data_IF_909034232783
#
_entry.id   IF_909034232783
#
_cell.length_a   1.000
_cell.length_b   1.000
_cell.length_c   1.000
_cell.angle_alpha   90.00
_cell.angle_beta   90.00
_cell.angle_gamma   90.00
#
_symmetry.space_group_name_H-M   'P 1'
#
loop_
_entity.id
_entity.type
_entity.pdbx_description
1 polymer ?
#
# COMPACT_ATOMS: atom_id res chain seq x y z
N UNK A 1 22.79 -13.07 4.06
CA UNK A 1 21.62 -12.77 3.40
C UNK A 1 19.87 -12.67 3.77
N UNK A 2 19.99 -13.57 5.03
CA UNK A 2 18.59 -13.51 6.14
C UNK A 2 18.47 -12.20 6.55
N UNK A 3 19.26 -11.27 7.44
CA UNK A 3 19.66 -10.44 7.65
C UNK A 3 19.05 -9.10 6.77
N UNK A 4 19.39 -9.22 5.65
CA UNK A 4 19.58 -8.27 4.21
C UNK A 4 17.84 -8.42 3.92
N UNK A 5 17.14 -10.05 3.80
CA UNK A 5 15.91 -10.01 4.08
C UNK A 5 15.13 -9.43 4.56
N UNK A 6 15.51 -9.21 5.89
CA UNK A 6 14.48 -8.36 7.22
C UNK A 6 14.81 -6.98 6.76
N UNK A 7 15.75 -6.61 6.91
CA UNK A 7 15.97 -5.26 6.52
C UNK A 7 15.24 -4.72 5.21
N UNK A 8 15.02 -5.36 4.53
CA UNK A 8 14.15 -5.23 2.89
C UNK A 8 13.21 -5.31 2.91
N UNK A 9 12.21 -6.34 3.96
CA UNK A 9 11.08 -6.32 3.98
C UNK A 9 10.68 -4.85 3.82
N UNK A 10 11.14 -4.55 5.13
CA UNK A 10 9.95 -2.70 5.61
C UNK A 10 10.12 -1.87 3.88
N UNK A 11 10.90 -1.89 3.42
CA UNK A 11 10.96 -1.40 2.43
C UNK A 11 10.51 -1.24 1.02
N UNK A 12 9.80 -2.19 1.09
CA UNK A 12 8.84 -2.97 0.31
C UNK A 12 7.45 -2.66 0.47
N UNK A 13 7.35 -2.14 1.74
CA UNK A 13 5.88 -1.27 2.22
C UNK A 13 5.72 -0.22 1.54
N UNK A 14 6.76 0.75 1.36
CA UNK A 14 7.42 2.08 0.91
C UNK A 14 6.98 2.56 -0.33
N UNK A 15 5.81 3.13 -0.89
CA UNK A 15 5.52 3.47 -2.53
C UNK A 15 5.52 5.21 -2.56
N UNK A 16 6.03 5.71 -3.40
CA UNK A 16 5.97 7.30 -3.61
C UNK A 16 4.50 7.21 -4.22
N UNK A 17 4.20 6.37 -4.79
CA UNK A 17 2.10 7.10 -5.29
C UNK A 17 1.30 6.51 -4.43
N UNK A 18 1.51 6.05 -3.44
CA UNK A 18 0.48 5.63 -1.90
C UNK A 18 -0.48 6.85 -1.98
N UNK A 19 0.18 7.97 -1.58
CA UNK A 19 -0.24 9.39 -1.19
C UNK A 19 0.25 10.48 -2.35
N UNK A 20 -0.95 10.97 -3.36
CA UNK A 20 -0.50 11.98 -4.41
C UNK A 20 0.13 13.37 -3.93
N UNK A 21 -1.46 13.62 -2.94
CA UNK A 21 -1.58 14.52 -2.30
C UNK A 21 -0.46 15.16 -1.44
N UNK A 22 -0.16 14.03 -0.37
CA UNK A 22 0.95 13.57 1.13
C UNK A 22 1.99 13.07 0.60
N UNK A 23 2.62 13.51 -0.21
CA UNK A 23 4.08 13.13 -0.85
C UNK A 23 5.37 12.50 0.44
N UNK A 24 5.53 13.28 1.46
CA UNK A 24 5.71 12.66 2.79
C UNK A 24 5.76 11.39 2.95
N UNK A 25 4.72 10.94 2.72
CA UNK A 25 4.01 9.58 3.07
C UNK A 25 3.95 8.93 2.36
N UNK A 26 4.37 7.57 2.37
CA UNK A 26 4.75 6.72 1.26
C UNK A 26 4.55 4.77 1.83
N UNK A 27 4.27 4.97 2.97
CA UNK A 27 4.16 3.73 3.57
C UNK A 27 2.76 2.94 3.69
N UNK A 28 2.86 1.78 2.67
CA UNK A 28 1.52 1.71 2.65
C UNK A 28 0.51 1.12 3.52
N UNK A 29 0.77 0.41 5.14
CA UNK A 29 0.90 -0.68 5.63
C UNK A 29 -0.09 1.04 6.51
N UNK A 30 1.42 1.69 6.88
CA UNK A 30 0.93 2.82 7.72
C UNK A 30 1.62 4.27 7.22
N UNK A 31 0.38 5.34 7.44
CA UNK A 31 0.36 6.96 7.62
C UNK A 31 -0.52 7.00 8.20
N UNK A 32 -0.70 8.75 8.48
CA UNK A 32 -1.44 9.44 9.15
C UNK A 32 -2.60 9.09 8.75
N UNK A 33 -3.66 8.95 9.42
CA UNK A 33 -5.10 8.18 8.90
C UNK A 33 -6.20 9.46 9.40
N UNK A 34 -7.00 9.89 8.49
CA UNK A 34 -8.55 10.87 8.58
C UNK A 34 -9.61 9.47 9.05
N UNK A 35 -9.51 8.53 8.91
CA UNK A 35 -10.70 7.40 9.09
C UNK A 35 -10.80 6.81 10.27
N UNK A 36 -11.10 5.54 10.91
CA UNK A 36 -11.64 5.09 11.83
C UNK A 36 -10.28 3.66 11.30
N UNK A 37 -10.38 3.42 10.41
CA UNK A 37 -9.27 2.08 9.90
C UNK A 37 -7.94 2.61 10.44
N UNK A 38 -7.20 1.58 10.62
CA UNK A 38 -6.38 1.90 11.42
C UNK A 38 -4.87 1.45 10.66
N UNK A 39 -5.12 0.73 9.68
CA UNK A 39 -4.04 0.65 8.02
C UNK A 39 -4.61 0.62 6.75
N UNK A 40 -3.61 0.35 5.96
CA UNK A 40 -4.22 0.89 4.35
C UNK A 40 -4.69 2.17 4.20
N UNK A 41 -4.12 3.26 5.00
CA UNK A 41 -4.71 4.67 4.94
C UNK A 41 -5.13 4.72 3.70
N UNK A 42 -4.30 4.70 2.30
CA UNK A 42 -4.72 4.93 1.28
C UNK A 42 -5.95 4.31 0.48
N UNK A 43 -6.19 3.02 0.90
CA UNK A 43 -7.34 2.33 0.29
C UNK A 43 -8.57 2.63 1.23
N UNK A 44 -8.31 2.47 2.38
CA UNK A 44 -9.47 2.97 3.51
C UNK A 44 -9.88 4.58 3.19
N UNK A 45 -9.37 5.73 2.73
CA UNK A 45 -9.62 6.71 2.51
C UNK A 45 -10.52 7.14 0.86
N UNK A 46 -9.73 6.31 0.44
CA UNK A 46 -10.40 6.61 -1.04
C UNK A 46 -11.41 5.40 -1.40
N UNK A 47 -12.04 4.24 -0.60
CA UNK A 47 -13.19 3.54 -0.34
C UNK A 47 -14.40 4.57 1.20
N UNK A 48 -13.91 5.10 1.58
CA UNK A 48 -14.59 6.13 2.14
C UNK A 48 -15.24 7.23 1.58
N UNK A 49 -14.53 7.83 0.47
CA UNK A 49 -14.89 8.97 -0.36
C UNK A 49 -15.47 8.52 -1.84
N UNK A 50 -15.32 6.75 -1.92
CA UNK A 50 -16.04 6.46 -2.95
C UNK A 50 -17.40 6.13 -3.03
N UNK A 51 -17.60 6.12 -1.58
CA UNK A 51 -19.06 5.56 -0.64
C UNK A 51 -19.98 6.38 -1.22
N UNK A 52 -19.74 7.71 -1.02
CA UNK A 52 -20.69 8.26 -1.26
C UNK A 52 -21.16 9.20 -3.25
N UNK A 53 -20.24 8.61 -3.94
CA UNK A 53 -20.50 8.40 -5.39
C UNK A 53 -21.15 7.46 -6.22
N UNK A 54 -21.34 7.07 -7.22
CA UNK A 54 -22.32 6.17 -8.13
C UNK A 54 -21.42 5.53 -8.21
N UNK A 55 -21.55 4.36 -8.71
CA UNK A 55 -21.07 3.16 -9.09
C UNK A 55 -19.96 3.19 -10.68
N UNK A 56 -18.91 3.67 -10.57
CA UNK A 56 -17.84 3.35 -11.75
C UNK A 56 -17.65 4.72 -12.08
N UNK A 57 -17.30 5.99 -10.41
CA UNK A 57 -17.09 6.69 -10.55
C UNK A 57 -15.52 6.78 -11.39
N UNK A 58 -14.91 8.27 -10.89
CA UNK A 58 -13.03 7.97 -10.63
C UNK A 58 -13.04 7.99 -9.12
N UNK A 59 -13.79 7.91 -8.31
CA UNK A 59 -13.26 7.63 -6.81
C UNK A 59 -13.38 6.24 -7.26
N UNK A 60 -14.36 5.17 -7.66
CA UNK A 60 -13.89 3.87 -7.48
C UNK A 60 -12.73 3.31 -8.56
N UNK A 61 -12.35 4.15 -9.63
CA UNK A 61 -11.20 3.99 -10.07
C UNK A 61 -9.80 4.39 -9.38
N UNK A 62 -10.19 4.66 -8.30
CA UNK A 62 -8.92 5.15 -7.65
C UNK A 62 -9.02 4.11 -6.27
N UNK A 63 -9.98 3.65 -5.92
CA UNK A 63 -9.99 2.56 -4.91
C UNK A 63 -9.34 1.50 -5.77
N UNK A 64 -9.65 1.23 -6.97
CA UNK A 64 -9.20 0.05 -7.35
C UNK A 64 -7.30 0.35 -7.59
N UNK A 65 -7.12 1.56 -7.90
CA UNK A 65 -5.64 1.89 -8.05
C UNK A 65 -4.94 1.78 -7.34
N UNK A 66 -5.98 1.93 -5.58
CA UNK A 66 -4.73 1.77 -4.48
C UNK A 66 -4.74 0.57 -3.94
N UNK A 67 -5.91 -0.56 -4.29
CA UNK A 67 -6.03 -1.68 -4.22
C UNK A 67 -5.12 -2.48 -5.03
N UNK A 68 -4.45 -2.33 -5.59
CA UNK A 68 -3.42 -2.46 -6.75
C UNK A 68 -1.91 -2.41 -5.83
N UNK A 69 -2.26 -0.85 -5.68
CA UNK A 69 -0.46 -0.98 -4.71
C UNK A 69 -0.64 -1.69 -3.78
N UNK A 70 -1.63 -2.11 -3.10
CA UNK A 70 -1.56 -2.68 -1.57
C UNK A 70 -1.14 -4.01 -1.86
N UNK A 71 -1.78 -4.88 -3.03
CA UNK A 71 -1.42 -6.65 -3.61
C UNK A 71 0.25 -6.48 -4.11
N UNK A 72 0.61 -5.44 -4.78
CA UNK A 72 2.02 -5.28 -5.50
C UNK A 72 2.39 -5.16 -3.93
N UNK A 73 2.77 -4.78 -2.87
CA UNK A 73 3.02 -4.33 -2.19
C UNK A 73 3.38 -5.59 -1.04
N UNK A 74 2.24 -6.30 -0.85
CA UNK A 74 2.25 -7.65 -0.31
C UNK A 74 2.89 -8.41 -1.00
N UNK A 75 2.78 -8.68 -2.29
CA UNK A 75 3.41 -9.63 -3.23
C UNK A 75 5.04 -9.56 -3.15
N UNK A 76 5.58 -8.09 -3.05
CA UNK A 76 6.55 -8.03 -3.03
C UNK A 76 7.44 -8.23 -1.65
N UNK A 77 6.69 -8.17 -0.56
CA UNK A 77 7.07 -8.35 0.98
C UNK A 77 7.16 -10.13 0.64
N UNK A 78 5.67 -10.61 0.62
CA UNK A 78 5.97 -12.04 0.88
C UNK A 78 7.48 -12.30 -0.17
N UNK A 79 7.60 -12.29 -1.37
CA UNK A 79 8.83 -12.11 -3.01
C UNK A 79 9.88 -12.55 -1.55
N UNK A 80 10.15 -11.23 -1.11
CA UNK A 80 11.56 -10.78 -0.02
C UNK A 80 11.55 -11.79 0.99
N UNK A 81 10.97 -12.53 1.51
CA UNK A 81 10.97 -13.60 2.21
C UNK A 81 11.18 -14.80 1.40
N UNK A 82 11.39 -15.54 0.55
CA UNK A 82 11.69 -16.44 0.05
C UNK A 82 12.96 -16.65 0.08
N UNK A 83 13.33 -17.95 0.19
CA UNK A 83 14.80 -18.70 0.10
C UNK A 83 15.52 -18.21 -1.13
N UNK A 84 16.75 -17.18 -0.91
CA UNK A 84 17.42 -17.02 -1.53
C UNK A 84 18.52 -18.42 -1.98
N UNK A 85 18.48 -18.84 -3.45
CA UNK A 85 19.03 -19.93 -3.53
C UNK A 85 20.58 -19.60 -3.44
N UNK A 86 21.08 -20.91 -2.40
CA UNK A 86 22.55 -20.88 -2.13
C UNK A 86 23.18 -20.72 -3.47
N UNK A 87 24.34 -19.56 -3.63
CA UNK A 87 25.13 -19.56 -4.79
C UNK A 87 26.62 -20.15 -4.46
#
# INVERSE_FOLDING_TARGET
MLNDQLMLLERTFLNPRAFPEERYYSHVLWAPRTGSVVTFPGLSNACSRARDTASGSEAWAEVQRQLSIVVTALEGAAATLRPVADL
#
